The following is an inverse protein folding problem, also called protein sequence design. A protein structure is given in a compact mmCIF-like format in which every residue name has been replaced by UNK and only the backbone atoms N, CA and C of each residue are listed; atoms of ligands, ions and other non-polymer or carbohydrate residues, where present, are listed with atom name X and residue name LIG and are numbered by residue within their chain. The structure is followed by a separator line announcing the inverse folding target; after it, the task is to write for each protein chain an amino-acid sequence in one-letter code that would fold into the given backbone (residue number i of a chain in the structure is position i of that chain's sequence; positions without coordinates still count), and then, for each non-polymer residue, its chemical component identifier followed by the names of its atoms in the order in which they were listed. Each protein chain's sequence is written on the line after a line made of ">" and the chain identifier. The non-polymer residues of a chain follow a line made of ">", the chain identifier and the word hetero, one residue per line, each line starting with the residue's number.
data_IF_268808912215
#
_entry.id   IF_268808912215
#
_cell.length_a   1.000
_cell.length_b   1.000
_cell.length_c   1.000
_cell.angle_alpha   90.00
_cell.angle_beta   90.00
_cell.angle_gamma   90.00
#
_symmetry.space_group_name_H-M   'P 1'
#
loop_
_entity.id
_entity.type
_entity.pdbx_description
1 polymer ?
#
# COMPACT_ATOMS: atom_id res chain seq x y z
N UNK A 1 -0.69 4.44 9.46
CA UNK A 1 -0.56 5.83 8.39
C UNK A 1 -1.67 6.58 8.90
N UNK A 2 -1.87 7.37 9.32
CA UNK A 2 -2.56 8.55 10.06
C UNK A 2 -3.71 9.31 9.18
N UNK A 3 -3.67 9.07 7.72
CA UNK A 3 -4.66 9.68 7.19
C UNK A 3 -6.03 9.42 7.53
N UNK A 4 -6.57 8.32 8.52
CA UNK A 4 -7.49 7.87 8.83
C UNK A 4 -8.10 9.06 9.78
N UNK A 5 -7.78 10.09 10.32
CA UNK A 5 -8.09 10.80 11.24
C UNK A 5 -8.30 12.27 11.37
N UNK A 6 -8.15 12.52 9.78
CA UNK A 6 -8.50 14.06 9.24
C UNK A 6 -9.64 13.71 8.11
N UNK A 7 -10.37 15.31 8.78
CA UNK A 7 -11.62 14.96 7.63
C UNK A 7 -11.10 15.26 6.09
N UNK A 8 -11.71 14.37 4.92
CA UNK A 8 -11.41 14.59 3.72
C UNK A 8 -11.55 16.28 2.89
N UNK A 9 -12.41 16.57 3.60
CA UNK A 9 -12.93 18.18 2.96
C UNK A 9 -11.67 19.01 3.28
N UNK A 10 -10.14 19.01 4.24
CA UNK A 10 -9.30 19.57 4.46
C UNK A 10 -8.28 19.76 3.17
N UNK A 11 -8.52 18.82 2.21
CA UNK A 11 -7.69 18.37 1.02
C UNK A 11 -8.43 18.63 -0.01
N UNK A 12 -7.34 19.18 -0.66
CA UNK A 12 -8.04 19.60 -2.50
C UNK A 12 -7.45 18.87 -3.46
N UNK A 13 -6.69 17.68 -2.73
CA UNK A 13 -6.22 17.00 -3.86
C UNK A 13 -6.15 15.32 -2.52
N UNK A 14 -6.47 14.16 -2.88
CA UNK A 14 -5.70 12.77 -2.77
C UNK A 14 -4.99 12.37 -3.68
N UNK A 15 -4.00 11.51 -3.42
CA UNK A 15 -3.19 10.65 -3.83
C UNK A 15 -2.52 9.69 -3.35
N UNK A 16 -3.29 8.46 -3.93
CA UNK A 16 -2.48 7.01 -3.12
C UNK A 16 -1.56 6.48 -4.16
N UNK A 17 -0.81 5.98 -3.64
CA UNK A 17 0.47 5.02 -3.89
C UNK A 17 -0.33 3.67 -3.96
N UNK A 18 -0.64 2.97 -4.56
CA UNK A 18 -0.43 1.57 -5.12
C UNK A 18 0.18 0.00 -5.24
N UNK A 19 0.36 -0.80 -4.39
CA UNK A 19 1.35 -2.49 -4.85
C UNK A 19 0.35 -3.29 -4.68
N UNK A 20 0.17 -4.02 -5.40
CA UNK A 20 -0.02 -5.39 -5.01
C UNK A 20 0.36 -6.60 -4.09
N UNK A 21 -0.32 -7.64 -3.12
CA UNK A 21 0.14 -8.58 -2.25
C UNK A 21 1.07 -8.64 -3.03
N UNK A 22 1.39 -9.63 -3.59
CA UNK A 22 2.49 -10.39 -4.39
C UNK A 22 3.82 -9.59 -4.45
N UNK A 23 3.68 -8.46 -5.48
CA UNK A 23 4.87 -7.30 -5.05
C UNK A 23 5.18 -6.77 -3.98
N UNK A 24 4.04 -6.41 -3.25
CA UNK A 24 5.19 -5.95 -2.15
C UNK A 24 5.51 -7.05 -0.94
N UNK A 25 4.80 -8.26 -0.66
CA UNK A 25 5.28 -9.49 -0.60
C UNK A 25 6.76 -9.68 -0.81
N UNK A 26 7.51 -9.88 -1.92
CA UNK A 26 8.71 -9.98 -2.90
C UNK A 26 9.65 -9.15 -2.48
N UNK A 27 9.23 -8.07 -2.44
CA UNK A 27 10.24 -6.64 -2.00
C UNK A 27 10.26 -7.02 -0.48
N UNK A 28 9.45 -6.57 0.37
CA UNK A 28 9.55 -6.79 1.72
C UNK A 28 10.43 -8.12 2.09
N UNK A 29 10.22 -9.52 1.90
CA UNK A 29 10.93 -9.84 1.99
C UNK A 29 12.32 -9.91 1.77
N UNK A 30 12.75 -9.45 0.09
CA UNK A 30 14.29 -9.54 0.00
C UNK A 30 14.93 -8.24 0.71
N UNK A 31 13.86 -7.20 1.15
CA UNK A 31 14.60 -6.14 2.11
C UNK A 31 15.05 -6.48 2.98
N UNK A 32 14.00 -6.63 4.09
CA UNK A 32 13.75 -6.92 5.55
C UNK A 32 14.85 -8.11 5.94
N UNK A 33 15.14 -9.58 5.19
CA UNK A 33 16.03 -10.17 5.42
C UNK A 33 16.85 -10.18 4.76
N UNK A 34 17.31 -9.10 3.49
CA UNK A 34 18.91 -9.00 3.37
C UNK A 34 19.75 -7.68 4.08
N UNK A 35 18.64 -6.93 4.46
CA UNK A 35 19.27 -5.69 5.00
C UNK A 35 19.29 -5.75 6.03
N UNK A 36 18.02 -6.15 6.79
CA UNK A 36 17.96 -5.73 8.28
C UNK A 36 17.61 -7.15 9.15
N UNK A 37 18.26 -8.34 8.69
CA UNK A 37 18.51 -9.40 9.22
C UNK A 37 17.36 -10.00 9.91
N UNK A 38 15.96 -9.86 9.16
CA UNK A 38 14.89 -10.53 9.84
C UNK A 38 14.36 -11.87 9.49
N UNK A 39 13.89 -12.88 10.22
CA UNK A 39 13.14 -13.76 9.49
C UNK A 39 12.48 -14.04 8.76
N UNK A 40 12.65 -14.90 7.82
CA UNK A 40 11.80 -14.42 6.70
C UNK A 40 10.62 -15.19 6.87
N UNK A 41 10.15 -16.58 7.78
CA UNK A 41 8.97 -16.70 8.66
C UNK A 41 8.10 -15.61 8.96
N UNK A 42 8.70 -14.84 9.72
CA UNK A 42 8.66 -13.73 10.59
C UNK A 42 7.97 -12.49 9.66
N UNK A 43 8.39 -11.92 8.35
CA UNK A 43 8.39 -11.01 7.82
C UNK A 43 6.72 -11.63 7.38
N UNK A 44 6.82 -12.51 6.29
CA UNK A 44 5.92 -13.33 5.61
C UNK A 44 4.82 -13.26 6.42
N UNK A 45 4.34 -13.71 7.91
CA UNK A 45 3.39 -13.69 8.97
C UNK A 45 2.82 -12.40 9.11
N UNK A 46 4.02 -11.42 9.33
CA UNK A 46 3.55 -10.02 9.33
C UNK A 46 2.69 -8.96 7.74
N UNK A 47 3.53 -9.82 6.78
CA UNK A 47 2.70 -9.28 5.54
C UNK A 47 0.91 -9.38 5.86
N UNK A 48 0.49 -10.81 5.67
CA UNK A 48 -0.32 -11.46 5.59
C UNK A 48 -1.57 -10.48 6.88
N UNK A 49 -0.86 -10.10 8.08
CA UNK A 49 -2.10 -9.40 9.23
C UNK A 49 -1.87 -7.72 8.59
N UNK A 50 -0.92 -6.86 7.96
CA UNK A 50 -1.22 -5.89 7.44
C UNK A 50 -1.78 -5.69 6.11
N UNK A 51 -1.95 -6.88 5.40
CA UNK A 51 -2.57 -6.88 4.22
C UNK A 51 -4.40 -6.80 4.40
N UNK A 52 -4.64 -7.81 5.62
CA UNK A 52 -5.82 -7.95 6.32
C UNK A 52 -6.02 -6.38 6.85
N UNK A 53 -5.54 -5.59 7.71
CA UNK A 53 -5.47 -4.37 8.46
C UNK A 53 -5.42 -3.21 7.02
N UNK A 54 -4.80 -3.38 5.37
CA UNK A 54 -5.02 -2.56 4.60
C UNK A 54 -6.43 -2.73 3.86
N UNK A 55 -7.05 -3.90 3.73
CA UNK A 55 -8.17 -4.20 3.01
C UNK A 55 -9.33 -3.63 3.81
N UNK A 56 -9.30 -4.11 5.11
CA UNK A 56 -10.51 -3.52 6.15
C UNK A 56 -10.13 -2.09 6.61
N UNK A 57 -9.15 -1.26 6.29
CA UNK A 57 -9.28 -0.05 7.04
C UNK A 57 -8.87 1.21 5.65
N UNK A 58 -8.00 0.55 5.38
CA UNK A 58 -6.98 1.38 3.59
C UNK A 58 -7.74 1.28 2.83
N UNK A 59 -8.36 0.28 1.84
CA UNK A 59 -8.75 0.10 0.91
C UNK A 59 -9.94 0.96 0.85
N UNK A 60 -10.75 1.85 1.76
CA UNK A 60 -11.66 2.82 1.33
C UNK A 60 -10.65 3.97 0.52
N UNK A 61 -9.95 4.01 1.02
CA UNK A 61 -9.12 5.81 0.69
C UNK A 61 -8.28 5.70 -0.41
N UNK A 62 -7.90 4.29 -0.73
CA UNK A 62 -7.40 3.92 -2.25
C UNK A 62 -8.65 4.09 -3.20
N UNK A 63 -9.57 3.66 -3.15
CA UNK A 63 -10.73 3.50 -3.98
C UNK A 63 -11.43 4.95 -4.01
N UNK A 64 -11.06 5.67 -3.28
CA UNK A 64 -11.44 7.01 -2.89
C UNK A 64 -10.61 8.40 -3.78
N UNK A 65 -9.62 8.12 -3.94
CA UNK A 65 -8.40 9.03 -3.96
C UNK A 65 -8.71 9.69 -5.12
N UNK A 66 -8.17 10.75 -5.33
CA UNK A 66 -8.42 11.47 -6.93
C UNK A 66 -7.28 10.71 -7.66
N UNK A 67 -6.54 10.57 -7.02
CA UNK A 67 -5.60 9.95 -7.85
C UNK A 67 -4.81 8.87 -7.64
N UNK A 68 -4.69 7.70 -8.24
CA UNK A 68 -4.32 6.21 -8.16
C UNK A 68 -2.87 5.91 -8.96
N UNK A 69 -1.99 5.72 -8.33
CA UNK A 69 -0.81 5.59 -8.77
C UNK A 69 -0.50 3.86 -8.74
N UNK A 70 -0.27 2.85 -9.64
CA UNK A 70 0.02 1.46 -8.99
C UNK A 70 1.56 1.29 -9.41
N UNK A 71 2.19 0.98 -8.59
CA UNK A 71 3.41 -0.03 -9.17
C UNK A 71 3.36 -1.14 -8.74
N UNK A 72 3.41 -1.96 -9.34
CA UNK A 72 3.03 -3.50 -9.77
C UNK A 72 4.53 -4.63 -10.41
N UNK A 73 4.43 -5.59 -10.33
CA UNK A 73 5.45 -6.16 -10.89
C UNK A 73 5.05 -6.08 -12.61
N UNK A 74 4.32 -5.26 -13.23
CA UNK A 74 4.41 -4.43 -14.31
C UNK A 74 4.99 -3.11 -14.39
N UNK A 75 5.94 -2.85 -13.55
CA UNK A 75 5.80 -1.14 -13.21
C UNK A 75 4.78 -0.18 -13.05
N UNK A 76 4.94 0.92 -13.48
CA UNK A 76 4.50 1.89 -12.92
C UNK A 76 2.98 2.60 -14.07
N UNK A 77 1.67 2.39 -13.37
CA UNK A 77 0.58 3.33 -13.72
C UNK A 77 -0.59 4.21 -12.93
N UNK A 78 -0.77 4.98 -13.92
CA UNK A 78 -1.76 5.71 -13.27
C UNK A 78 -3.19 5.18 -13.67
N UNK A 79 -3.83 4.77 -12.48
CA UNK A 79 -5.43 4.00 -12.81
C UNK A 79 -6.29 4.59 -12.33
N UNK A 80 -6.18 5.58 -12.10
CA UNK A 80 -7.19 6.71 -11.69
C UNK A 80 -6.58 8.12 -11.66
N UNK A 81 -7.64 8.88 -12.61
CA UNK A 81 -7.34 10.75 -12.13
C UNK A 81 -8.89 11.03 -12.60
N UNK A 82 -9.41 11.67 -11.11
CA UNK A 82 -10.98 12.34 -11.00
C UNK A 82 -10.37 13.71 -11.47
N UNK A 83 -11.45 14.19 -12.42
CA UNK A 83 -11.55 15.57 -12.91
C UNK A 83 -12.29 16.51 -12.24
#
# INVERSE_FOLDING_TARGET
>A
MSAAFLSENLFDLSICFYTDDETELERRLARDTAVRGRDMNGVAAMHTIRRQQYEHYYKIYQDKADVLISQTGQGFRIDQISN
#
